data_IF_885856088112
#
_entry.id   IF_885856088112
#
_cell.length_a   1.000
_cell.length_b   1.000
_cell.length_c   1.000
_cell.angle_alpha   90.00
_cell.angle_beta   90.00
_cell.angle_gamma   90.00
#
_symmetry.space_group_name_H-M   'P 1'
#
loop_
_entity.id
_entity.type
_entity.pdbx_description
1 polymer ?
#
# COMPACT_ATOMS: atom_id res chain seq x y z
N UNK A 1 -9.92 -21.70 -13.63
CA UNK A 1 -9.14 -20.51 -12.47
C UNK A 1 -10.12 -19.95 -11.62
N UNK A 2 -10.14 -20.70 -10.66
CA UNK A 2 -11.96 -20.36 -9.71
C UNK A 2 -11.73 -18.46 -9.44
N UNK A 3 -10.78 -18.06 -9.53
CA UNK A 3 -11.22 -16.34 -9.24
C UNK A 3 -11.49 -15.67 -10.42
N UNK A 4 -10.71 -15.59 -11.60
CA UNK A 4 -11.32 -15.29 -12.73
C UNK A 4 -12.00 -15.35 -13.22
N UNK A 5 -13.10 -16.46 -12.93
CA UNK A 5 -14.37 -16.74 -13.86
C UNK A 5 -14.11 -17.48 -15.08
N UNK A 6 -14.80 -17.74 -15.76
CA UNK A 6 -15.17 -18.52 -17.28
C UNK A 6 -14.75 -17.33 -18.16
N UNK A 7 -15.32 -16.44 -18.13
CA UNK A 7 -15.43 -15.11 -19.70
C UNK A 7 -14.10 -14.38 -19.77
N UNK A 8 -12.90 -14.63 -18.86
CA UNK A 8 -11.15 -14.32 -18.87
C UNK A 8 -10.59 -15.39 -19.08
N UNK A 9 -9.47 -14.90 -20.07
CA UNK A 9 -8.38 -15.49 -20.59
C UNK A 9 -7.25 -15.22 -19.96
N UNK A 10 -6.59 -15.71 -19.57
CA UNK A 10 -5.36 -15.96 -18.26
C UNK A 10 -4.03 -15.60 -19.24
N UNK A 11 -3.57 -14.48 -18.76
CA UNK A 11 -2.19 -14.34 -19.23
C UNK A 11 -1.14 -14.20 -18.17
N UNK A 12 -0.29 -14.93 -18.09
CA UNK A 12 1.00 -15.20 -17.30
C UNK A 12 2.07 -13.39 -17.45
N UNK A 13 1.65 -12.38 -16.89
CA UNK A 13 2.63 -11.57 -17.31
C UNK A 13 4.25 -11.69 -17.07
N UNK A 14 4.51 -12.43 -16.53
CA UNK A 14 5.78 -12.46 -16.68
C UNK A 14 6.73 -13.33 -17.24
N UNK A 15 5.80 -14.07 -17.92
CA UNK A 15 5.93 -15.01 -19.44
C UNK A 15 5.66 -14.50 -21.03
N UNK A 16 4.75 -13.37 -20.43
CA UNK A 16 3.99 -12.60 -21.95
C UNK A 16 3.48 -11.50 -21.29
N UNK A 17 4.83 -9.86 -22.02
CA UNK A 17 4.09 -8.90 -21.26
C UNK A 17 3.04 -8.61 -22.48
N UNK A 18 2.05 -7.32 -21.71
CA UNK A 18 0.79 -7.11 -22.24
C UNK A 18 1.04 -6.56 -23.49
N UNK A 19 2.18 -5.92 -23.98
CA UNK A 19 2.46 -5.31 -25.39
C UNK A 19 2.07 -6.78 -26.09
N UNK A 20 2.83 -7.49 -25.66
CA UNK A 20 2.79 -9.30 -27.15
C UNK A 20 1.79 -9.12 -27.46
N UNK A 21 1.08 -9.42 -26.01
CA UNK A 21 -0.36 -10.71 -26.06
C UNK A 21 -1.11 -9.58 -26.94
N UNK A 22 -1.08 -8.38 -26.36
CA UNK A 22 -2.05 -7.06 -27.61
C UNK A 22 -1.85 -7.29 -29.16
N UNK A 23 -1.02 -6.91 -29.49
CA UNK A 23 0.00 -6.96 -30.62
C UNK A 23 -0.54 -8.01 -32.07
N UNK A 24 -1.25 -9.46 -30.97
CA UNK A 24 -1.52 -10.37 -31.90
C UNK A 24 -2.67 -10.03 -32.94
N UNK A 25 -3.51 -9.18 -32.16
CA UNK A 25 -5.25 -9.01 -32.37
C UNK A 25 -4.93 -7.86 -33.03
N UNK A 26 -4.14 -6.96 -33.48
CA UNK A 26 -4.27 -6.16 -34.30
C UNK A 26 -2.92 -5.50 -35.28
N UNK A 27 -2.75 -5.04 -36.44
CA UNK A 27 -1.45 -4.58 -37.22
C UNK A 27 -1.79 -3.02 -35.92
N UNK A 28 -2.57 -2.03 -35.75
CA UNK A 28 -2.13 -1.19 -34.98
C UNK A 28 -3.38 -1.24 -33.74
N UNK A 29 -2.96 -0.60 -32.44
CA UNK A 29 -3.95 -0.36 -31.75
C UNK A 29 -3.77 1.21 -30.95
N UNK A 30 -4.67 1.49 -30.76
CA UNK A 30 -5.38 2.47 -29.75
C UNK A 30 -5.64 1.82 -28.68
N UNK A 31 -4.39 2.29 -27.56
CA UNK A 31 -4.94 2.04 -25.84
C UNK A 31 -5.73 2.97 -25.02
N UNK A 32 -6.60 3.19 -24.78
CA UNK A 32 -6.93 4.40 -23.82
C UNK A 32 -6.62 3.21 -22.68
N UNK A 33 -6.25 4.74 -21.41
CA UNK A 33 -5.62 4.41 -20.51
C UNK A 33 -6.10 5.98 -19.34
N UNK A 34 -6.07 5.98 -18.08
CA UNK A 34 -6.41 6.75 -16.98
C UNK A 34 -5.33 7.17 -16.56
N UNK A 35 -4.83 8.73 -16.38
CA UNK A 35 -3.62 9.09 -16.29
C UNK A 35 -3.30 9.46 -14.96
N UNK A 36 -4.39 9.56 -14.52
CA UNK A 36 -4.20 9.55 -12.96
C UNK A 36 -3.91 8.02 -12.31
N UNK A 37 -4.43 7.06 -13.06
CA UNK A 37 -3.78 5.76 -11.91
C UNK A 37 -2.77 4.88 -12.50
N UNK A 38 -1.51 5.29 -13.94
CA UNK A 38 -0.86 4.73 -14.39
C UNK A 38 0.60 5.95 -14.21
N UNK A 39 1.56 5.38 -13.35
CA UNK A 39 2.57 6.02 -13.66
C UNK A 39 3.30 5.85 -15.26
N UNK A 40 4.19 6.64 -15.79
CA UNK A 40 4.85 6.22 -17.11
C UNK A 40 5.69 5.33 -17.58
N UNK A 41 6.44 5.41 -16.29
CA UNK A 41 7.51 3.78 -16.31
C UNK A 41 6.50 2.53 -16.58
N UNK A 42 5.93 2.35 -15.10
CA UNK A 42 5.17 0.97 -15.46
C UNK A 42 4.16 0.67 -17.19
N UNK A 43 3.62 2.12 -17.91
CA UNK A 43 2.85 1.95 -18.83
C UNK A 43 3.56 2.01 -19.75
N UNK A 44 4.84 2.41 -20.38
CA UNK A 44 5.78 2.41 -20.85
C UNK A 44 6.35 0.59 -21.17
N UNK A 45 6.65 0.05 -20.10
CA UNK A 45 7.24 -1.26 -19.56
C UNK A 45 6.22 -2.36 -20.04
N UNK A 46 5.15 -2.05 -19.74
CA UNK A 46 4.26 -3.21 -19.88
C UNK A 46 3.48 -2.98 -21.42
N UNK A 47 3.11 -1.77 -22.53
CA UNK A 47 2.72 -1.58 -23.40
C UNK A 47 3.15 -0.98 -24.11
N UNK A 48 4.72 -0.67 -24.50
CA UNK A 48 5.23 -0.04 -25.28
C UNK A 48 5.40 -0.60 -26.18
N UNK A 49 5.15 -0.07 -27.87
CA UNK A 49 5.36 -1.09 -28.79
C UNK A 49 5.12 -0.19 -30.35
N UNK A 50 5.36 -0.07 -31.27
CA UNK A 50 5.30 0.31 -32.36
C UNK A 50 3.84 0.27 -33.15
N UNK A 51 3.33 -0.76 -32.87
CA UNK A 51 1.53 -0.85 -33.00
C UNK A 51 0.69 -0.08 -32.19
N UNK A 52 1.08 -0.01 -30.53
CA UNK A 52 0.46 0.43 -29.89
C UNK A 52 0.46 2.23 -29.69
N UNK A 53 -1.09 2.78 -29.93
CA UNK A 53 -0.88 4.02 -29.64
C UNK A 53 -1.44 4.24 -28.40
N UNK A 54 -0.93 5.18 -27.34
CA UNK A 54 -1.29 5.09 -26.13
C UNK A 54 -2.02 6.15 -26.04
N UNK A 55 -3.45 6.37 -25.44
CA UNK A 55 -4.50 7.30 -25.44
C UNK A 55 -4.62 7.68 -24.11
N UNK A 56 -4.49 9.20 -23.87
CA UNK A 56 -4.79 9.36 -22.21
C UNK A 56 -6.91 9.70 -22.12
N UNK A 57 -7.30 9.19 -21.05
CA UNK A 57 -8.40 9.57 -21.48
C UNK A 57 -8.94 9.90 -19.86
N UNK A 58 -9.36 10.98 -19.92
CA UNK A 58 -9.26 12.10 -18.44
C UNK A 58 -10.38 11.29 -17.63
N UNK A 59 -11.52 10.67 -18.19
CA UNK A 59 -12.83 10.05 -17.54
C UNK A 59 -11.82 8.54 -17.51
N UNK A 60 -12.50 8.46 -15.99
CA UNK A 60 -12.46 6.65 -15.37
C UNK A 60 -13.62 5.96 -16.43
N UNK A 61 -13.43 4.74 -17.33
CA UNK A 61 -14.31 4.13 -17.85
C UNK A 61 -14.92 3.14 -16.96
N UNK A 62 -14.85 2.87 -16.36
CA UNK A 62 -15.29 1.86 -15.10
C UNK A 62 -16.53 2.49 -14.26
N UNK A 63 -16.03 3.67 -13.94
CA UNK A 63 -16.81 4.92 -13.25
C UNK A 63 -18.04 5.07 -13.88
N UNK A 64 -17.89 4.94 -15.37
CA UNK A 64 -19.42 5.18 -15.59
C UNK A 64 -20.70 4.41 -15.80
N UNK A 65 -19.88 3.11 -16.00
CA UNK A 65 -20.53 2.26 -15.89
C UNK A 65 -21.04 0.81 -14.70
N UNK A 66 -20.25 1.30 -13.39
CA UNK A 66 -20.16 1.08 -12.26
C UNK A 66 -21.54 1.81 -11.03
N UNK A 67 -22.43 1.36 -11.87
CA UNK A 67 -24.16 1.63 -10.89
C UNK A 67 -24.01 1.60 -9.43
N UNK A 68 -23.34 0.55 -9.36
CA UNK A 68 -23.67 0.07 -7.50
C UNK A 68 -22.36 0.39 -6.78
N UNK A 69 -21.37 1.57 -7.28
CA UNK A 69 -20.64 2.16 -6.50
C UNK A 69 -20.75 2.69 -5.69
N UNK A 70 -19.65 2.07 -4.56
CA UNK A 70 -19.85 2.10 -2.62
C UNK A 70 -19.61 3.33 -2.65
N UNK A 71 -20.47 3.78 -1.40
CA UNK A 71 -20.09 5.24 -0.83
C UNK A 71 -18.53 5.75 0.13
N UNK A 72 -18.10 6.39 -0.69
CA UNK A 72 -17.14 6.52 -0.05
C UNK A 72 -16.89 7.19 1.24
N UNK A 73 -16.27 5.82 2.32
CA UNK A 73 -16.49 5.82 3.97
C UNK A 73 -15.20 6.99 4.46
N UNK A 74 -15.20 8.73 4.66
CA UNK A 74 -14.25 9.32 5.13
C UNK A 74 -13.44 9.34 6.40
N UNK A 75 -13.29 8.12 6.75
CA UNK A 75 -12.36 7.88 8.08
C UNK A 75 -11.29 9.04 8.29
N UNK A 76 -10.68 9.69 9.29
CA UNK A 76 -10.37 10.86 10.07
C UNK A 76 -9.01 10.19 9.65
N UNK A 77 -7.74 10.88 9.67
CA UNK A 77 -6.44 10.60 9.82
C UNK A 77 -5.95 10.57 11.16
N UNK A 78 -5.14 10.36 11.86
CA UNK A 78 -4.73 10.50 13.27
C UNK A 78 -3.43 10.45 13.09
N UNK A 79 -2.50 10.92 14.31
CA UNK A 79 -1.26 11.25 14.47
C UNK A 79 -0.67 10.37 15.47
N UNK A 80 0.72 9.85 15.33
CA UNK A 80 1.40 9.25 16.19
C UNK A 80 2.31 10.49 16.99
N UNK A 81 2.59 9.81 18.10
CA UNK A 81 3.12 10.81 19.22
C UNK A 81 4.88 10.71 18.54
N UNK A 82 5.34 11.82 18.53
CA UNK A 82 6.83 11.50 18.64
C UNK A 82 7.92 10.85 19.57
N UNK A 83 7.47 10.43 20.53
CA UNK A 83 7.75 9.99 21.24
C UNK A 83 7.94 8.33 21.11
N UNK A 84 6.67 8.25 20.33
CA UNK A 84 6.64 6.54 20.25
C UNK A 84 6.95 6.07 18.70
N UNK A 85 7.27 7.25 17.87
CA UNK A 85 7.98 6.77 16.66
C UNK A 85 9.61 6.96 16.27
N UNK A 86 10.27 7.85 17.71
CA UNK A 86 11.82 8.28 17.71
C UNK A 86 12.25 9.51 17.23
N UNK A 87 10.85 9.92 16.34
CA UNK A 87 11.68 11.02 15.17
C UNK A 87 10.26 12.20 15.27
N UNK A 88 10.65 13.41 15.46
CA UNK A 88 9.42 14.16 14.98
C UNK A 88 9.21 14.89 13.58
N UNK A 89 8.19 14.58 13.10
CA UNK A 89 8.00 15.56 11.46
C UNK A 89 8.83 16.25 11.28
N UNK A 90 8.81 17.32 12.05
CA UNK A 90 9.64 18.40 11.50
C UNK A 90 11.08 18.33 11.34
N UNK A 91 12.06 17.45 12.12
CA UNK A 91 12.98 17.20 11.86
C UNK A 91 12.83 16.20 10.36
N UNK A 92 11.89 15.22 10.55
CA UNK A 92 12.35 14.58 8.71
C UNK A 92 12.06 15.49 7.54
N UNK A 93 11.13 16.61 7.66
CA UNK A 93 10.94 17.63 6.93
C UNK A 93 12.30 18.41 7.07
N UNK A 94 12.96 18.43 7.76
CA UNK A 94 14.59 19.60 7.65
C UNK A 94 15.18 18.45 6.75
N UNK A 95 15.49 17.10 6.86
CA UNK A 95 16.13 16.21 6.10
C UNK A 95 15.76 16.41 4.44
N UNK A 96 14.33 16.76 4.24
CA UNK A 96 13.71 16.87 2.98
C UNK A 96 14.61 18.33 2.36
N UNK A 97 14.23 19.20 2.74
CA UNK A 97 14.47 20.67 3.05
C UNK A 97 16.04 20.57 2.59
N UNK A 98 17.08 19.87 3.27
CA UNK A 98 18.90 19.49 2.87
C UNK A 98 18.66 19.33 1.63
N UNK A 99 18.19 18.07 1.18
CA UNK A 99 17.83 17.47 0.22
C UNK A 99 17.60 18.00 -1.13
N UNK A 100 17.22 19.07 -1.20
CA UNK A 100 16.19 19.89 -2.04
C UNK A 100 17.22 21.41 -2.06
N UNK A 101 17.61 21.29 -1.30
CA UNK A 101 18.56 22.81 -1.36
C UNK A 101 19.97 21.92 -2.23
N UNK A 102 20.42 21.32 -1.73
CA UNK A 102 21.48 20.29 -2.30
C UNK A 102 21.39 20.29 -3.47
N UNK A 103 20.12 19.70 -4.06
CA UNK A 103 19.73 19.52 -5.60
C UNK A 103 19.27 20.58 -6.35
N UNK A 104 19.27 22.23 -5.75
CA UNK A 104 18.75 23.71 -6.08
C UNK A 104 17.25 23.26 -6.85
N UNK A 105 16.37 22.20 -6.20
CA UNK A 105 15.25 22.05 -6.43
C UNK A 105 14.27 22.70 -5.80
N UNK A 106 13.11 23.39 -5.71
CA UNK A 106 12.07 23.90 -5.17
C UNK A 106 11.07 23.33 -4.23
N UNK A 107 10.71 22.63 -4.81
CA UNK A 107 8.86 21.60 -4.77
C UNK A 107 9.66 20.11 -4.51
N UNK A 108 9.45 19.07 -3.69
CA UNK A 108 9.15 18.06 -3.97
C UNK A 108 8.05 17.72 -3.83
N UNK A 109 7.04 16.88 -4.73
CA UNK A 109 5.92 15.66 -5.30
C UNK A 109 5.81 14.93 -4.44
N UNK A 110 5.08 14.49 -3.64
CA UNK A 110 4.86 13.45 -2.66
C UNK A 110 3.46 12.34 -3.44
N UNK A 111 3.71 11.70 -4.08
CA UNK A 111 2.71 10.85 -4.50
C UNK A 111 2.33 9.31 -3.67
N UNK A 112 3.20 8.88 -3.28
CA UNK A 112 3.29 7.45 -2.59
C UNK A 112 2.94 8.14 -1.14
N UNK A 113 1.31 7.63 -0.44
CA UNK A 113 0.40 7.84 0.72
C UNK A 113 1.63 7.13 2.17
N UNK A 114 2.37 6.31 2.06
CA UNK A 114 3.25 5.66 2.74
C UNK A 114 4.23 6.45 3.10
N UNK A 115 4.93 7.04 2.00
CA UNK A 115 6.22 8.52 2.53
C UNK A 115 5.37 9.61 3.13
N UNK A 116 3.80 9.98 2.75
CA UNK A 116 3.39 10.99 3.32
C UNK A 116 3.09 10.43 4.94
N UNK A 117 2.92 9.15 4.96
CA UNK A 117 2.05 8.88 6.31
C UNK A 117 3.58 8.47 7.26
N UNK A 118 4.89 8.31 6.62
CA UNK A 118 6.10 8.51 7.26
C UNK A 118 6.33 9.82 8.03
N UNK A 119 6.64 11.17 6.77
CA UNK A 119 6.87 11.72 7.06
C UNK A 119 6.10 12.85 8.10
N UNK A 120 5.23 12.41 7.45
CA UNK A 120 3.96 13.76 8.60
C UNK A 120 3.83 12.78 10.09
N UNK A 121 4.15 11.98 10.51
CA UNK A 121 3.89 11.08 11.39
C UNK A 121 2.38 11.09 11.71
N UNK A 122 1.89 10.60 10.58
CA UNK A 122 0.43 10.46 10.66
C UNK A 122 -0.10 8.58 10.11
N UNK A 123 -1.50 8.49 10.20
CA UNK A 123 -1.91 7.08 9.43
C UNK A 123 -3.00 7.32 9.12
N UNK A 124 -3.72 6.60 8.17
CA UNK A 124 -5.00 6.77 8.02
C UNK A 124 -5.60 5.05 7.50
N UNK A 125 -7.26 5.16 7.29
CA UNK A 125 -7.69 3.72 7.01
C UNK A 125 -8.64 3.61 5.60
N UNK A 126 -7.25 4.25 4.81
CA UNK A 126 -7.97 4.17 3.60
C UNK A 126 -7.74 2.50 2.58
N UNK A 127 -6.75 2.07 3.57
CA UNK A 127 -6.72 0.40 3.08
C UNK A 127 -7.06 -0.50 3.93
N UNK A 128 -7.41 -1.46 4.05
CA UNK A 128 -7.66 -2.48 4.41
C UNK A 128 -6.96 -3.20 5.69
N UNK A 129 -5.80 -3.28 5.18
CA UNK A 129 -4.24 -4.11 5.82
C UNK A 129 -3.34 -3.07 6.22
N UNK A 130 -3.20 -1.98 5.53
CA UNK A 130 -2.28 -1.09 5.68
C UNK A 130 -2.73 0.44 6.32
N UNK A 131 -2.12 0.60 7.47
CA UNK A 131 -2.86 1.83 8.14
C UNK A 131 -2.37 3.47 7.69
N UNK A 132 -2.69 3.28 6.13
CA UNK A 132 -2.22 4.29 5.31
C UNK A 132 -3.08 5.39 4.57
N UNK A 133 -2.39 6.77 4.90
CA UNK A 133 -3.57 8.07 4.59
C UNK A 133 -3.52 8.48 2.87
N UNK A 134 -4.64 7.96 2.38
CA UNK A 134 -4.81 8.35 0.89
C UNK A 134 -4.63 9.40 0.25
N UNK A 135 -3.25 10.02 -0.07
CA UNK A 135 -3.20 11.59 -0.05
C UNK A 135 -2.05 11.69 -0.84
N UNK A 136 -1.67 12.68 -1.57
CA UNK A 136 -0.27 13.64 -1.87
C UNK A 136 -0.08 14.94 -0.95
N UNK A 137 1.38 14.88 -1.06
CA UNK A 137 2.18 16.03 -1.01
C UNK A 137 3.07 16.97 -1.82
N UNK A 138 3.01 18.37 -1.54
CA UNK A 138 4.06 19.12 -2.03
C UNK A 138 5.11 19.83 -1.05
N UNK A 139 5.93 19.51 -0.94
CA UNK A 139 7.08 20.01 0.14
C UNK A 139 7.47 20.93 -0.36
N UNK A 140 8.07 22.18 -0.15
CA UNK A 140 8.75 22.95 -0.47
C UNK A 140 10.18 23.12 0.08
N UNK A 141 11.32 23.99 -0.25
CA UNK A 141 12.57 24.06 0.15
C UNK A 141 12.31 25.36 0.99
N UNK A 142 11.32 25.65 1.56
CA UNK A 142 10.97 26.84 2.67
C UNK A 142 10.60 25.81 4.00
N UNK A 143 10.13 24.93 3.77
CA UNK A 143 9.70 23.40 5.28
C UNK A 143 8.34 24.13 4.78
N UNK A 144 7.45 24.88 3.84
CA UNK A 144 6.10 24.72 3.48
C UNK A 144 5.53 23.58 3.27
N UNK A 145 4.33 22.87 4.01
CA UNK A 145 3.93 22.07 3.92
C UNK A 145 2.32 21.76 2.96
N UNK A 146 2.31 21.21 1.75
CA UNK A 146 0.60 20.90 1.05
C UNK A 146 0.07 20.29 0.92
N UNK A 147 -0.72 19.87 1.75
CA UNK A 147 -1.12 18.61 1.83
C UNK A 147 -2.59 18.38 0.96
N UNK A 148 -2.45 17.24 -0.21
CA UNK A 148 -3.55 17.06 -1.15
C UNK A 148 -4.38 15.76 -0.65
N UNK A 149 -5.79 16.85 -0.50
CA UNK A 149 -6.59 15.83 0.34
C UNK A 149 -7.94 16.00 0.41
N UNK A 150 -8.81 15.45 0.63
CA UNK A 150 -9.77 15.36 1.06
C UNK A 150 -10.38 15.59 2.17
N UNK A 151 -10.48 17.30 2.59
CA UNK A 151 -11.32 17.85 3.91
C UNK A 151 -11.72 17.23 4.93
N UNK A 152 -13.02 16.22 4.23
CA UNK A 152 -13.34 15.47 5.27
C UNK A 152 -12.67 14.16 5.72
N UNK A 153 -11.00 14.16 5.39
CA UNK A 153 -10.45 13.13 5.87
C UNK A 153 -9.76 13.91 7.47
N UNK A 154 -10.20 15.19 7.64
CA UNK A 154 -9.36 16.36 8.44
C UNK A 154 -10.39 16.16 10.01
N UNK A 155 -9.81 16.57 10.95
CA UNK A 155 -10.48 16.46 12.09
C UNK A 155 -9.58 18.22 12.66
N UNK A 156 -10.38 18.26 13.74
CA UNK A 156 -9.42 19.14 14.59
C UNK A 156 -8.37 19.00 15.73
N UNK A 157 -8.25 18.21 15.70
CA UNK A 157 -6.64 17.66 16.17
C UNK A 157 -5.65 18.04 15.41
N UNK A 158 -6.27 17.19 14.22
CA UNK A 158 -4.99 17.83 12.88
C UNK A 158 -4.69 18.72 12.82
N UNK A 159 -5.86 19.24 12.26
CA UNK A 159 -5.29 21.12 12.05
C UNK A 159 -4.44 21.22 13.46
N UNK A 160 -5.22 21.58 15.11
CA UNK A 160 -4.48 21.80 15.89
C UNK A 160 -3.01 21.39 16.04
N UNK A 161 -2.28 20.19 15.44
CA UNK A 161 -1.00 19.64 16.12
C UNK A 161 -0.16 20.54 14.92
N UNK A 162 -0.93 20.21 13.80
CA UNK A 162 0.22 20.69 13.08
C UNK A 162 0.17 22.61 12.63
N UNK A 163 -0.63 23.27 13.47
CA UNK A 163 -0.83 25.14 13.73
C UNK A 163 -0.27 25.62 12.57
N UNK A 164 -1.26 25.73 11.31
CA UNK A 164 -1.11 26.49 10.25
C UNK A 164 -0.05 25.71 9.68
N UNK A 165 0.99 24.95 9.96
CA UNK A 165 2.39 24.15 9.16
C UNK A 165 1.94 23.66 8.03
N UNK A 166 0.56 23.26 8.23
CA UNK A 166 0.12 22.34 6.99
C UNK A 166 -1.11 23.27 5.54
N UNK A 167 -0.94 23.45 4.59
CA UNK A 167 -2.35 24.12 4.06
C UNK A 167 -2.55 22.54 3.14
N UNK A 168 -3.98 22.68 3.39
CA UNK A 168 -5.48 21.72 2.73
C UNK A 168 -5.12 22.09 1.45
N UNK A 169 -5.28 21.08 0.45
CA UNK A 169 -5.77 21.26 -0.62
C UNK A 169 -6.80 20.45 -1.25
N UNK A 170 -8.12 20.86 -1.88
CA UNK A 170 -8.63 19.75 -2.30
C UNK A 170 -8.04 19.35 -3.72
N UNK A 171 -8.43 18.11 -3.81
CA UNK A 171 -7.81 16.84 -4.96
C UNK A 171 -8.12 17.64 -6.48
N UNK A 172 -9.53 18.02 -6.26
CA UNK A 172 -10.04 18.59 -7.36
C UNK A 172 -9.67 19.90 -7.63
N UNK A 173 -8.77 20.74 -7.15
CA UNK A 173 -8.83 21.81 -6.85
C UNK A 173 -6.85 21.93 -7.21
N UNK A 174 -6.34 20.74 -7.70
CA UNK A 174 -4.80 20.63 -7.55
C UNK A 174 -3.95 21.53 -8.73
N UNK A 175 -4.98 21.07 -9.74
CA UNK A 175 -4.53 22.22 -10.93
C UNK A 175 -4.69 23.67 -11.04
N UNK A 176 -5.60 23.99 -10.17
CA UNK A 176 -6.19 25.57 -9.83
C UNK A 176 -4.72 26.01 -8.97
N UNK A 177 -4.37 25.12 -7.86
CA UNK A 177 -2.96 25.76 -7.20
C UNK A 177 -1.76 25.61 -7.54
N UNK A 178 -1.36 24.23 -8.80
CA UNK A 178 -0.19 24.57 -9.75
C UNK A 178 -0.46 25.61 -10.42
N UNK A 179 -1.08 26.10 -11.09
CA UNK A 179 -1.18 27.44 -12.26
C UNK A 179 -1.20 28.53 -11.45
N UNK A 180 -1.55 28.52 -10.10
CA UNK A 180 -1.23 29.87 -8.83
C UNK A 180 0.49 30.20 -8.62
N UNK A 181 1.19 28.86 -8.62
CA UNK A 181 2.95 29.15 -8.70
C UNK A 181 3.33 29.68 -9.83
N UNK A 182 4.35 30.17 -9.47
CA UNK A 182 5.40 30.96 -9.91
C UNK A 182 6.11 29.97 -11.32
N UNK A 183 6.73 30.36 -12.39
CA UNK A 183 6.90 29.43 -13.82
C UNK A 183 8.23 29.35 -13.44
N UNK A 184 8.67 30.08 -12.24
CA UNK A 184 10.52 29.61 -11.84
C UNK A 184 10.54 28.79 -10.73
N UNK A 185 8.59 27.83 -10.37
CA UNK A 185 9.34 26.94 -10.04
C UNK A 185 9.49 25.59 -10.28
N UNK A 186 10.67 24.59 -9.19
CA UNK A 186 11.29 23.53 -9.74
C UNK A 186 10.64 22.51 -8.89
N UNK A 187 10.84 20.94 -9.56
CA UNK A 187 9.97 19.78 -9.05
C UNK A 187 11.10 19.26 -9.01
N UNK A 188 10.83 18.17 -8.24
CA UNK A 188 11.39 16.83 -7.92
C UNK A 188 10.47 16.02 -8.05
N UNK A 189 9.55 14.83 -8.96
CA UNK A 189 8.91 13.59 -9.21
C UNK A 189 9.25 12.57 -8.91
N UNK A 190 8.79 12.07 -8.46
CA UNK A 190 9.15 10.13 -8.45
C UNK A 190 8.45 9.49 -9.39
N UNK A 191 9.70 8.86 -10.01
CA UNK A 191 9.65 8.16 -11.56
C UNK A 191 8.94 6.87 -11.33
N UNK A 192 8.61 6.15 -10.49
CA UNK A 192 8.00 5.06 -9.49
C UNK A 192 6.77 5.27 -9.32
N UNK A 193 6.11 6.04 -8.98
CA UNK A 193 4.46 6.47 -8.18
C UNK A 193 4.06 7.67 -8.81
N UNK A 194 4.78 8.47 -9.58
CA UNK A 194 4.16 9.76 -10.12
C UNK A 194 2.94 9.23 -11.02
N UNK A 195 1.78 9.85 -10.93
CA UNK A 195 1.18 9.82 -11.85
C UNK A 195 1.58 10.31 -13.14
N UNK A 196 0.82 9.77 -14.61
CA UNK A 196 1.11 10.49 -15.70
C UNK A 196 0.48 11.79 -15.55
N UNK A 197 -1.10 12.06 -14.65
CA UNK A 197 -1.44 13.22 -14.69
C UNK A 197 -0.55 14.45 -13.86
N UNK A 198 0.07 14.22 -12.33
CA UNK A 198 0.82 15.21 -11.92
C UNK A 198 2.37 15.49 -12.91
N UNK A 199 2.51 14.20 -13.58
CA UNK A 199 3.62 14.72 -14.68
C UNK A 199 2.83 15.61 -15.20
N UNK A 200 2.21 15.31 -16.37
CA UNK A 200 2.20 15.95 -17.32
C UNK A 200 1.38 17.54 -16.67
N UNK A 201 0.95 18.01 -15.78
CA UNK A 201 0.28 19.03 -15.17
C UNK A 201 1.92 20.17 -14.81
N UNK A 202 2.73 19.14 -14.34
CA UNK A 202 4.00 20.01 -13.75
C UNK A 202 5.12 20.16 -15.31
N UNK A 203 4.73 19.30 -15.95
CA UNK A 203 5.63 19.42 -17.55
C UNK A 203 5.41 20.95 -17.99
N UNK A 204 3.90 20.75 -18.07
CA UNK A 204 3.23 22.03 -18.73
C UNK A 204 3.63 23.47 -18.55
N UNK A 205 4.66 23.57 -17.26
CA UNK A 205 4.59 24.99 -16.67
C UNK A 205 5.97 24.95 -15.94
N UNK A 206 6.65 24.00 -15.66
CA UNK A 206 7.85 23.74 -14.30
C UNK A 206 8.72 23.17 -14.91
N UNK A 207 10.05 23.43 -14.71
CA UNK A 207 11.09 22.79 -14.89
C UNK A 207 11.26 21.49 -13.96
N UNK A 208 11.20 20.36 -14.21
CA UNK A 208 10.91 19.09 -13.48
C UNK A 208 12.38 17.95 -13.49
N UNK A 209 12.71 17.45 -12.35
CA UNK A 209 13.68 16.29 -12.37
C UNK A 209 12.87 15.38 -11.93
N UNK A 210 12.87 14.17 -12.52
CA UNK A 210 12.43 12.29 -12.13
C UNK A 210 13.45 12.02 -11.46
N UNK A 211 13.61 11.55 -9.90
CA UNK A 211 13.78 10.66 -9.19
C UNK A 211 13.13 10.29 -8.58
N UNK A 212 14.30 9.16 -7.43
CA UNK A 212 13.48 8.10 -6.58
C UNK A 212 12.79 9.05 -5.68
N UNK A 213 11.77 8.96 -4.84
CA UNK A 213 11.48 9.96 -3.50
C UNK A 213 12.65 9.52 -2.95
N UNK A 214 12.95 10.90 -2.19
CA UNK A 214 14.43 10.34 -0.89
C UNK A 214 13.98 9.49 0.35
N UNK A 215 12.86 9.70 0.64
CA UNK A 215 11.59 9.40 1.87
C UNK A 215 11.71 8.00 1.65
N UNK A 216 11.96 7.21 0.62
CA UNK A 216 12.05 6.05 0.64
C UNK A 216 13.39 4.98 1.32
N UNK A 217 14.64 5.95 1.22
CA UNK A 217 15.92 5.87 1.47
C UNK A 217 15.87 6.26 2.93
N UNK A 218 14.85 6.90 3.14
CA UNK A 218 15.10 7.39 4.78
C UNK A 218 14.25 7.05 5.75
N UNK A 219 13.18 6.19 5.68
CA UNK A 219 12.33 5.45 6.47
C UNK A 219 12.83 3.73 5.91
N UNK A 220 13.38 3.78 4.78
CA UNK A 220 14.49 2.15 4.89
C UNK A 220 15.30 2.16 6.30
N UNK A 221 16.18 2.23 7.09
CA UNK A 221 16.80 2.85 7.86
C UNK A 221 16.10 3.15 9.36
N UNK A 222 15.49 2.06 10.32
CA UNK A 222 14.81 2.53 11.20
C UNK A 222 15.48 3.15 12.60
N UNK A 223 14.88 4.15 13.30
CA UNK A 223 15.89 4.28 14.31
C UNK A 223 15.70 3.33 15.48
N UNK A 224 16.30 3.51 16.43
CA UNK A 224 16.45 2.73 17.64
C UNK A 224 14.95 2.36 18.45
N UNK A 225 14.23 3.77 18.37
CA UNK A 225 12.66 3.12 19.11
C UNK A 225 11.56 2.74 18.23
N UNK A 226 12.01 2.96 16.75
CA UNK A 226 11.09 1.92 15.88
C UNK A 226 11.79 0.49 15.79
N UNK A 227 12.85 0.06 16.02
CA UNK A 227 13.45 -1.16 16.31
C UNK A 227 13.01 -1.45 17.23
N UNK A 228 13.07 -1.19 18.41
CA UNK A 228 12.31 -1.54 20.20
C UNK A 228 10.90 -1.80 19.91
N UNK A 229 10.40 -0.87 19.09
CA UNK A 229 8.90 -1.43 19.04
C UNK A 229 8.69 -2.04 18.11
N UNK A 230 9.07 -2.46 17.18
CA UNK A 230 9.52 -3.89 16.09
C UNK A 230 9.46 -5.31 16.72
N UNK A 231 11.07 -4.68 17.78
CA UNK A 231 10.93 -6.39 18.49
C UNK A 231 10.09 -6.99 19.56
N UNK A 232 9.31 -6.14 20.06
CA UNK A 232 8.08 -6.17 21.05
C UNK A 232 6.87 -6.55 20.69
N UNK A 233 6.26 -5.91 19.46
CA UNK A 233 5.52 -6.36 18.92
C UNK A 233 5.89 -8.26 17.95
N UNK A 234 6.70 -7.90 17.57
CA UNK A 234 7.07 -9.56 17.15
C UNK A 234 7.03 -10.51 18.45
N UNK A 235 7.49 -10.11 19.60
CA UNK A 235 7.67 -10.88 21.10
C UNK A 235 5.93 -10.95 21.00
N UNK A 236 5.37 -10.12 20.79
CA UNK A 236 3.61 -10.38 20.97
C UNK A 236 2.84 -11.15 20.34
N UNK A 237 3.66 -11.06 18.78
CA UNK A 237 2.60 -11.44 17.66
C UNK A 237 3.20 -13.10 18.21
N UNK A 238 4.72 -13.29 18.38
CA UNK A 238 5.03 -14.72 18.70
C UNK A 238 4.39 -15.44 19.96
N UNK A 239 3.75 -14.79 20.84
CA UNK A 239 3.18 -15.41 21.69
C UNK A 239 1.61 -15.93 21.13
N UNK A 240 1.00 -15.07 20.72
CA UNK A 240 -0.36 -15.84 19.67
C UNK A 240 0.15 -16.78 19.01
N UNK A 241 1.24 -16.72 18.16
CA UNK A 241 1.25 -17.60 17.06
C UNK A 241 1.75 -18.78 17.86
N UNK A 242 2.77 -18.76 18.89
CA UNK A 242 2.65 -20.07 19.29
C UNK A 242 1.49 -20.82 20.45
N UNK A 243 0.58 -20.30 20.73
CA UNK A 243 -0.97 -20.43 21.36
C UNK A 243 -1.75 -21.06 20.88
N UNK A 244 -1.86 -20.41 19.10
CA UNK A 244 -2.30 -20.91 18.12
C UNK A 244 -1.70 -22.26 17.30
N UNK A 245 -0.75 -22.18 17.54
CA UNK A 245 0.29 -23.50 16.94
C UNK A 245 0.16 -24.41 17.92
N UNK A 246 0.11 -24.56 19.53
CA UNK A 246 -0.20 -25.63 20.27
C UNK A 246 -1.53 -25.51 20.17
N UNK A 247 -2.47 -25.00 19.81
CA UNK A 247 -4.04 -25.28 19.74
C UNK A 247 -4.08 -26.13 18.30
N UNK A 248 -3.72 -25.74 17.01
CA UNK A 248 -3.98 -26.36 16.04
C UNK A 248 -3.69 -27.73 16.56
N UNK A 249 -2.32 -28.10 16.95
CA UNK A 249 -1.71 -29.17 16.84
C UNK A 249 -2.54 -30.41 18.47
N UNK A 250 -3.14 -29.69 18.90
CA UNK A 250 -3.59 -30.56 20.25
C UNK A 250 -4.98 -30.69 19.31
N UNK A 251 -5.86 -29.99 18.21
CA UNK A 251 -7.24 -30.12 18.26
C UNK A 251 -7.17 -30.72 16.58
N UNK A 252 -6.12 -30.73 15.82
CA UNK A 252 -6.61 -31.14 14.03
C UNK A 252 -6.78 -32.63 13.95
N UNK A 253 -6.49 -33.45 14.96
CA UNK A 253 -6.97 -34.71 15.10
C UNK A 253 -8.21 -35.24 15.97
N UNK A 254 -8.85 -34.40 17.14
CA UNK A 254 -9.97 -34.21 17.67
C UNK A 254 -11.10 -33.23 16.89
N UNK A 255 -11.52 -32.44 15.97
CA UNK A 255 -11.80 -31.90 15.48
C UNK A 255 -11.60 -31.18 13.70
N UNK A 256 -12.92 -31.57 13.14
CA UNK A 256 -12.84 -31.30 12.08
C UNK A 256 -12.83 -29.53 11.68
N UNK A 257 -10.95 -29.34 11.86
CA UNK A 257 -11.09 -28.10 11.39
C UNK A 257 -10.98 -27.52 10.30
N UNK A 258 -11.17 -26.49 9.75
CA UNK A 258 -11.13 -25.85 8.75
C UNK A 258 -10.15 -25.03 8.24
N UNK A 259 -9.79 -24.34 6.80
CA UNK A 259 -8.66 -23.18 7.10
C UNK A 259 -9.18 -22.46 7.23
N UNK A 260 -10.30 -22.07 7.35
CA UNK A 260 -11.09 -20.47 7.87
C UNK A 260 -11.24 -20.46 9.29
N UNK A 261 -11.38 -22.06 9.86
CA UNK A 261 -11.38 -21.82 11.10
C UNK A 261 -10.21 -21.42 11.84
N UNK A 262 -8.90 -22.07 11.41
CA UNK A 262 -7.76 -21.68 11.40
C UNK A 262 -6.93 -20.55 11.72
N UNK A 263 -7.58 -19.94 10.12
CA UNK A 263 -7.51 -18.09 10.03
C UNK A 263 -8.17 -17.22 11.23
N UNK A 264 -9.62 -17.70 11.68
CA UNK A 264 -10.15 -17.25 12.61
C UNK A 264 -9.83 -17.23 13.98
N UNK A 265 -9.10 -18.43 14.43
CA UNK A 265 -8.22 -18.68 15.27
C UNK A 265 -7.12 -18.10 16.17
N UNK A 266 -6.43 -17.86 14.73
CA UNK A 266 -5.00 -17.29 14.88
C UNK A 266 -4.98 -16.14 15.33
N UNK A 267 -6.60 -15.22 14.45
CA UNK A 267 -6.78 -13.88 14.59
C UNK A 267 -7.44 -13.31 16.26
N UNK A 268 -7.99 -14.48 16.82
CA UNK A 268 -8.83 -14.53 17.90
C UNK A 268 -7.44 -14.53 19.23
N UNK A 269 -6.22 -14.92 18.94
CA UNK A 269 -5.45 -15.11 19.58
C UNK A 269 -4.32 -13.78 19.61
N UNK A 270 -4.67 -13.30 18.00
CA UNK A 270 -3.82 -11.94 18.21
C UNK A 270 -4.54 -10.62 18.92
N UNK A 271 -5.91 -10.53 18.78
CA UNK A 271 -6.95 -9.88 19.57
C UNK A 271 -7.06 -10.29 21.08
N UNK A 272 -6.44 -10.78 21.40
CA UNK A 272 -5.91 -10.81 22.71
C UNK A 272 -4.91 -9.85 23.35
N UNK A 273 -4.20 -9.30 22.42
CA UNK A 273 -3.05 -8.41 22.96
C UNK A 273 -3.70 -6.69 22.54
N UNK A 274 -3.70 -5.83 23.63
CA UNK A 274 -4.11 -4.71 23.79
C UNK A 274 -3.49 -3.66 22.19
N UNK A 275 -2.32 -3.79 22.01
CA UNK A 275 -1.77 -3.36 21.32
C UNK A 275 -2.47 -3.76 19.55
N UNK A 276 -2.68 -5.06 19.77
CA UNK A 276 -3.00 -5.36 18.10
C UNK A 276 -4.36 -4.67 17.28
N UNK A 277 -4.40 -4.35 15.99
CA UNK A 277 -5.21 -3.12 15.38
C UNK A 277 -6.01 -4.01 14.41
N UNK A 278 -5.73 -4.94 13.31
CA UNK A 278 -5.93 -5.61 12.50
C UNK A 278 -5.21 -6.64 11.60
N UNK A 279 -5.43 -7.44 10.83
CA UNK A 279 -4.03 -7.71 10.20
C UNK A 279 -3.52 -7.13 9.28
N UNK A 280 -2.22 -6.88 9.03
CA UNK A 280 -1.15 -6.96 7.83
C UNK A 280 -1.26 -7.22 6.17
N UNK A 281 -2.38 -8.46 6.27
CA UNK A 281 -2.61 -8.62 5.65
C UNK A 281 -4.12 -10.03 5.30
N UNK A 282 -4.54 -10.49 4.66
CA UNK A 282 -5.33 -11.40 4.29
C UNK A 282 -4.39 -12.62 4.77
N UNK A 283 -5.02 -13.58 6.07
CA UNK A 283 -4.26 -14.62 6.44
C UNK A 283 -3.93 -15.58 5.19
N UNK A 284 -2.96 -16.54 4.86
CA UNK A 284 -2.65 -17.57 3.85
C UNK A 284 -3.10 -18.57 4.82
N UNK A 285 -3.89 -19.80 5.04
CA UNK A 285 -4.22 -20.82 5.40
C UNK A 285 -4.49 -21.94 4.28
N UNK A 286 -3.19 -22.65 4.05
CA UNK A 286 -3.78 -24.11 3.16
C UNK A 286 -3.66 -25.34 3.37
N UNK A 287 -3.99 -26.02 3.38
CA UNK A 287 -4.31 -27.64 3.56
C UNK A 287 -3.90 -28.23 2.77
N UNK A 288 -2.92 -29.39 2.48
CA UNK A 288 -2.27 -30.05 1.50
C UNK A 288 -2.32 -28.99 0.14
N UNK A 289 -3.04 -29.52 -0.88
CA UNK A 289 -2.78 -28.82 -2.83
C UNK A 289 -2.90 -27.17 -2.21
N UNK A 290 -3.74 -26.76 -1.25
CA UNK A 290 -3.89 -25.53 -0.98
C UNK A 290 -2.65 -24.67 -1.05
N UNK A 291 -1.46 -25.18 -0.08
CA UNK A 291 -0.65 -24.95 0.73
C UNK A 291 0.16 -24.34 -0.56
N UNK A 292 0.36 -25.36 -1.93
CA UNK A 292 0.92 -24.95 -3.00
C UNK A 292 0.62 -23.43 -3.82
N UNK A 293 -0.45 -22.77 -3.61
CA UNK A 293 -0.74 -21.49 -3.79
C UNK A 293 -0.18 -20.50 -2.97
N UNK A 294 0.74 -19.79 -3.70
CA UNK A 294 1.52 -18.61 -3.01
C UNK A 294 0.27 -17.77 -2.27
N UNK A 295 -0.63 -17.21 -2.91
CA UNK A 295 -1.41 -16.41 -2.55
C UNK A 295 -2.43 -16.89 -2.19
N UNK A 296 -2.49 -18.15 -1.58
CA UNK A 296 -3.93 -19.00 -1.35
C UNK A 296 -5.00 -18.16 -0.58
N UNK A 297 -6.53 -17.72 -0.41
CA UNK A 297 -6.90 -17.50 0.41
C UNK A 297 -8.26 -18.48 0.18
N UNK A 298 -8.44 -18.62 1.47
CA UNK A 298 -9.79 -19.27 1.62
C UNK A 298 -10.90 -18.65 1.61
N UNK A 299 -11.97 -19.53 1.12
CA UNK A 299 -13.44 -19.07 0.41
C UNK A 299 -14.41 -19.98 0.96
N UNK A 300 -15.43 -19.69 0.87
CA UNK A 300 -16.43 -20.49 1.83
C UNK A 300 -16.77 -21.88 0.63
N UNK A 301 -15.77 -21.64 -0.70
CA UNK A 301 -16.16 -22.61 -1.93
C UNK A 301 -14.92 -23.36 -1.77
N UNK A 302 -13.97 -22.93 -1.27
CA UNK A 302 -12.26 -23.49 -1.67
C UNK A 302 -11.93 -23.99 -0.20
N UNK A 303 -12.54 -23.51 1.22
CA UNK A 303 -12.62 -24.22 2.47
C UNK A 303 -12.27 -25.64 2.65
N UNK A 304 -10.62 -26.20 2.76
CA UNK A 304 -10.92 -27.48 3.15
C UNK A 304 -10.74 -27.78 4.73
N UNK A 305 -10.79 -28.89 4.97
CA UNK A 305 -10.65 -29.40 6.11
C UNK A 305 -9.25 -29.79 6.39
N UNK A 306 -8.78 -29.40 7.42
CA UNK A 306 -6.85 -29.56 8.19
C UNK A 306 -7.05 -31.35 8.04
N UNK A 307 -6.47 -32.22 7.54
CA UNK A 307 -6.07 -33.51 7.48
C UNK A 307 -4.73 -33.67 8.39
N UNK A 308 -5.23 -34.90 9.47
CA UNK A 308 -3.81 -35.20 10.03
C UNK A 308 -2.73 -35.56 8.82
N UNK A 309 -2.77 -36.15 7.92
CA UNK A 309 -1.50 -36.36 6.75
C UNK A 309 -1.21 -35.04 5.86
N UNK A 310 -1.86 -34.14 5.90
CA UNK A 310 -1.93 -32.71 4.97
C UNK A 310 -0.26 -31.88 5.84
N UNK A 311 0.27 -31.30 4.86
CA UNK A 311 1.15 -30.30 5.11
C UNK A 311 0.22 -29.05 5.14
N UNK A 312 0.65 -28.23 6.05
CA UNK A 312 -0.34 -26.81 6.66
C UNK A 312 0.48 -25.62 6.56
N UNK A 313 -0.06 -25.22 5.77
CA UNK A 313 0.79 -23.89 5.88
C UNK A 313 0.27 -22.19 6.10
N UNK A 314 0.46 -21.85 7.05
CA UNK A 314 -0.07 -20.67 7.93
C UNK A 314 0.92 -19.34 7.11
N UNK A 315 0.35 -18.42 6.17
CA UNK A 315 1.59 -17.34 6.00
C UNK A 315 0.40 -16.06 6.62
N UNK A 316 0.93 -14.76 7.84
CA UNK A 316 0.00 -14.16 8.81
C UNK A 316 0.95 -13.00 8.99
N UNK A 317 0.07 -11.83 9.98
CA UNK A 317 0.78 -10.85 9.88
C UNK A 317 -0.51 -9.85 10.61
N UNK A 318 0.15 -9.43 11.74
CA UNK A 318 -0.55 -8.64 12.37
C UNK A 318 -0.68 -6.65 12.51
N UNK A 319 -1.08 -5.88 12.08
CA UNK A 319 -0.57 -4.03 12.50
C UNK A 319 -0.87 -4.33 13.53
N UNK A 320 -0.01 -3.88 14.64
CA UNK A 320 -0.21 -3.26 16.45
C UNK A 320 0.51 -1.99 15.94
N UNK A 321 -0.42 -1.23 17.70
CA UNK A 321 0.58 0.22 17.99
C UNK A 321 1.88 0.48 17.21
N UNK A 322 2.25 1.42 16.10
CA UNK A 322 3.02 1.92 15.48
C UNK A 322 3.91 0.58 14.60
N UNK A 323 3.40 -0.61 14.64
CA UNK A 323 4.40 -1.65 14.12
C UNK A 323 3.75 -2.65 13.17
N UNK A 324 4.50 -3.44 12.38
CA UNK A 324 3.96 -4.33 11.28
C UNK A 324 4.55 -5.67 11.83
N UNK A 325 4.12 -6.66 11.96
CA UNK A 325 4.65 -8.49 11.61
C UNK A 325 3.73 -8.97 10.48
N UNK A 326 5.11 -9.85 9.96
CA UNK A 326 4.67 -11.05 9.04
C UNK A 326 5.42 -12.53 9.54
N UNK A 327 4.81 -13.27 9.57
CA UNK A 327 5.61 -14.63 9.82
C UNK A 327 4.65 -15.76 9.11
N UNK A 328 5.42 -16.76 8.20
CA UNK A 328 5.20 -17.52 7.81
C UNK A 328 5.32 -19.23 8.47
N UNK A 329 4.75 -20.28 8.70
CA UNK A 329 4.74 -21.51 9.29
C UNK A 329 4.54 -22.24 8.66
N UNK A 330 4.87 -23.58 8.14
CA UNK A 330 4.08 -24.75 7.45
C UNK A 330 4.75 -25.96 8.52
N UNK A 331 3.50 -26.92 8.83
CA UNK A 331 3.55 -27.68 9.88
C UNK A 331 3.32 -29.10 9.44
N UNK A 332 3.33 -30.44 9.79
CA UNK A 332 2.93 -31.85 9.59
C UNK A 332 2.80 -31.75 11.07
N UNK A 333 1.95 -33.01 11.26
CA UNK A 333 0.99 -33.51 12.28
C UNK A 333 1.81 -34.56 12.30
N UNK A 334 2.29 -35.38 11.37
CA UNK A 334 2.86 -36.72 11.14
C UNK A 334 4.26 -36.74 10.60
N UNK A 335 4.64 -38.30 10.50
CA UNK A 335 5.88 -37.78 9.97
C UNK A 335 5.70 -37.51 8.08
N UNK A 336 6.75 -36.32 7.59
CA UNK A 336 6.07 -36.12 6.31
C UNK A 336 6.96 -37.40 5.08
N UNK A 337 6.33 -37.64 4.36
CA UNK A 337 7.24 -38.41 3.26
C UNK A 337 8.46 -37.83 3.30
N UNK A 338 8.84 -38.90 2.37
CA UNK A 338 10.29 -38.19 2.15
C UNK A 338 10.57 -37.56 0.55
#
# INVERSE_FOLDING_TARGET
NIESGKIFTIAEIHKKKPNFILTKFSKELKLGFDPKIFNETSLLYNFKSSKIKLIQINKNLIDVIWNNKPKINYKKFYILNSKNVGQNYKDKIKLINNFLKRKKIKNLLITAPENIAWLLNIRGYDSNFSPIPNCQAIINYQKKIFLIVDKRKINKKFINYFNNSIRIINPNTVKTYLNSLSKHETFSIDKMTCSIFYKNEIKKRFRFYETIDPIYFLKAKKNNVEINNMINSHKEDGVALTKFLYWLKSNVIKRNISELDAQSKLEQFRKKNKNYIFSSFNTIAGTGPNGAIVHYRATKKSNRIIKKKDIFLCDSGGQYKYRTTNVTRTVCFTKPKK
#
